data_IF_577279412572
#
_entry.id   IF_577279412572
#
_cell.length_a   1.000
_cell.length_b   1.000
_cell.length_c   1.000
_cell.angle_alpha   90.00
_cell.angle_beta   90.00
_cell.angle_gamma   90.00
#
_symmetry.space_group_name_H-M   'P 1'
#
loop_
_entity.id
_entity.type
_entity.pdbx_description
1 polymer ?
#
# COMPACT_ATOMS: atom_id res chain seq x y z
N UNK A 1 -21.84 13.39 4.22
CA UNK A 1 -20.46 13.02 5.27
C UNK A 1 -20.47 11.91 5.75
N UNK A 2 -18.95 11.34 5.24
CA UNK A 2 -19.13 9.76 5.68
C UNK A 2 -18.78 9.45 7.28
N UNK A 3 -19.67 8.44 8.12
CA UNK A 3 -20.60 8.40 9.08
C UNK A 3 -18.68 7.88 9.90
N UNK A 4 -18.27 8.51 10.52
CA UNK A 4 -16.98 8.22 11.95
C UNK A 4 -17.53 6.76 11.96
N UNK A 5 -16.65 5.52 11.90
CA UNK A 5 -16.93 4.23 12.22
C UNK A 5 -17.09 3.46 11.17
N UNK A 6 -18.15 3.73 10.31
CA UNK A 6 -18.20 2.63 9.08
C UNK A 6 -17.18 3.31 8.49
N UNK A 7 -15.60 2.24 8.34
CA UNK A 7 -14.72 1.94 7.43
C UNK A 7 -15.35 1.78 6.17
N UNK A 8 -15.16 2.60 5.08
CA UNK A 8 -15.62 2.21 3.67
C UNK A 8 -15.62 0.77 3.52
N UNK A 9 -16.30 0.26 2.06
CA UNK A 9 -16.10 -0.60 1.29
C UNK A 9 -14.96 -1.65 1.26
N UNK A 10 -13.69 -1.35 1.85
CA UNK A 10 -12.57 -1.43 1.60
C UNK A 10 -12.51 -2.63 2.54
N UNK A 11 -13.14 -3.36 3.25
CA UNK A 11 -13.40 -4.97 3.82
C UNK A 11 -13.69 -5.75 2.68
N UNK A 12 -14.19 -5.03 1.37
CA UNK A 12 -14.33 -6.13 0.69
C UNK A 12 -13.39 -6.23 -0.52
N UNK A 13 -12.67 -5.91 -0.50
CA UNK A 13 -11.34 -5.88 -1.28
C UNK A 13 -10.61 -7.46 -0.57
N UNK A 14 -10.97 -8.30 -1.05
CA UNK A 14 -10.31 -9.38 -0.77
C UNK A 14 -9.12 -10.14 -1.80
N UNK A 15 -8.47 -8.88 -2.37
CA UNK A 15 -7.34 -9.62 -3.42
C UNK A 15 -5.59 -8.68 -2.87
N UNK A 16 -4.99 -9.73 -3.14
CA UNK A 16 -3.34 -8.89 -2.66
C UNK A 16 -3.53 -7.27 -2.85
N UNK A 17 -3.09 -6.96 -2.08
CA UNK A 17 -2.60 -5.37 -2.35
C UNK A 17 -1.11 -5.11 -2.30
N UNK A 18 -0.79 -4.01 -2.60
CA UNK A 18 0.49 -3.60 -2.92
C UNK A 18 0.52 -2.29 -2.86
N UNK A 19 0.94 -1.56 -1.60
CA UNK A 19 1.18 -0.85 -1.35
C UNK A 19 2.73 0.07 -1.36
N UNK A 20 2.95 0.85 -1.76
CA UNK A 20 4.38 1.82 -2.28
C UNK A 20 3.82 3.30 -1.62
N UNK A 21 4.40 3.55 -1.31
CA UNK A 21 4.86 5.75 -0.37
C UNK A 21 5.98 5.95 -0.05
N UNK A 22 6.52 6.70 -0.18
CA UNK A 22 7.39 8.09 0.38
C UNK A 22 7.52 7.86 2.21
N UNK A 23 8.83 8.10 2.74
CA UNK A 23 8.53 9.02 3.96
C UNK A 23 8.46 10.21 4.25
N UNK A 24 8.55 10.47 3.14
CA UNK A 24 8.24 12.57 3.78
C UNK A 24 6.61 12.74 3.91
N UNK A 25 5.97 12.47 5.47
CA UNK A 25 5.11 13.14 6.11
C UNK A 25 4.65 14.15 5.41
N UNK A 26 5.45 15.18 5.01
CA UNK A 26 4.77 16.42 4.73
C UNK A 26 4.16 16.56 3.03
N UNK A 27 4.52 15.73 2.36
CA UNK A 27 4.27 15.48 0.70
C UNK A 27 3.59 14.05 0.87
N UNK A 28 3.52 13.79 1.67
CA UNK A 28 2.88 12.69 1.89
C UNK A 28 0.60 13.09 1.90
N UNK A 29 -0.11 12.50 1.54
CA UNK A 29 -1.35 13.09 1.44
C UNK A 29 -2.33 12.24 2.44
N UNK A 30 -1.35 12.08 3.62
CA UNK A 30 -2.33 10.87 4.82
C UNK A 30 -2.38 11.89 5.89
N UNK A 31 -4.17 11.85 5.79
CA UNK A 31 -4.58 11.94 6.93
C UNK A 31 -4.79 11.72 8.65
N UNK A 32 -3.94 10.50 8.43
CA UNK A 32 -3.11 10.28 9.86
C UNK A 32 -2.15 9.99 9.76
N UNK A 33 -1.27 9.85 10.75
CA UNK A 33 0.12 9.59 10.73
C UNK A 33 0.40 7.93 10.13
N UNK A 34 1.80 7.81 9.13
CA UNK A 34 2.15 6.61 8.71
C UNK A 34 1.51 5.20 9.78
N UNK A 35 2.12 5.06 10.73
CA UNK A 35 1.89 3.85 11.88
C UNK A 35 0.10 3.58 11.70
N UNK A 36 -0.41 4.86 11.91
CA UNK A 36 -1.49 4.70 11.66
C UNK A 36 -2.92 4.13 11.00
N UNK A 37 -2.12 4.33 9.50
CA UNK A 37 -2.54 4.59 8.26
C UNK A 37 -2.39 2.67 7.61
N UNK A 38 -0.60 2.55 8.26
CA UNK A 38 -0.41 1.43 8.10
C UNK A 38 -1.33 0.20 8.79
N UNK A 39 -1.51 0.26 10.25
CA UNK A 39 -2.70 -0.57 11.14
C UNK A 39 -3.83 -0.76 10.55
N UNK A 40 -4.52 0.41 9.92
CA UNK A 40 -5.64 0.73 9.67
C UNK A 40 -5.68 -0.54 8.28
N UNK A 41 -5.12 -0.36 7.15
CA UNK A 41 -5.47 -1.18 6.16
C UNK A 41 -4.63 -2.74 6.13
N UNK A 42 -3.66 -2.71 6.98
CA UNK A 42 -3.48 -4.21 7.46
C UNK A 42 -4.74 -4.82 8.47
N UNK A 43 -5.56 -4.61 8.99
CA UNK A 43 -6.86 -4.82 9.55
C UNK A 43 -7.72 -4.51 8.36
N UNK A 44 -8.19 -4.13 7.91
CA UNK A 44 -8.97 -3.63 6.61
C UNK A 44 -8.81 -4.98 5.54
N UNK A 45 -7.33 -5.12 4.95
CA UNK A 45 -7.17 -6.14 4.65
C UNK A 45 -5.14 -7.17 4.56
N UNK A 46 -5.72 -8.38 4.99
CA UNK A 46 -4.25 -9.02 5.74
C UNK A 46 -3.55 -9.36 4.42
N UNK A 47 -3.61 -9.50 2.71
CA UNK A 47 -2.95 -9.70 2.39
C UNK A 47 -2.22 -8.06 1.35
N UNK A 48 -1.96 -7.41 1.99
CA UNK A 48 -1.76 -5.87 1.87
C UNK A 48 0.03 -6.52 2.02
N UNK A 49 0.98 -6.28 1.50
CA UNK A 49 2.27 -5.58 1.12
C UNK A 49 2.32 -4.27 1.33
N UNK A 50 3.17 -3.80 2.08
CA UNK A 50 3.30 -2.12 2.38
C UNK A 50 4.84 -1.71 2.17
N UNK A 51 5.33 -1.14 1.57
CA UNK A 51 6.63 -0.44 1.04
C UNK A 51 6.96 0.66 1.37
N UNK A 52 7.41 1.48 2.56
CA UNK A 52 7.92 2.82 2.45
C UNK A 52 9.09 3.39 2.00
N UNK A 53 8.81 4.20 0.77
CA UNK A 53 10.65 4.49 0.35
C UNK A 53 11.07 5.46 0.99
N UNK A 54 12.44 5.70 1.34
CA UNK A 54 13.48 6.17 2.25
C UNK A 54 13.79 7.48 1.49
N UNK A 55 13.41 8.79 1.98
CA UNK A 55 14.04 10.44 1.12
C UNK A 55 13.12 10.01 0.13
N UNK A 56 11.97 9.76 -0.43
CA UNK A 56 10.83 9.90 -1.26
C UNK A 56 9.53 10.51 -0.83
N UNK A 57 9.16 11.21 -2.12
CA UNK A 57 8.20 11.74 -1.74
C UNK A 57 6.80 11.68 -2.69
N UNK A 58 5.96 12.02 -2.64
CA UNK A 58 4.55 11.21 -2.93
C UNK A 58 4.66 10.73 -4.86
N UNK A 59 5.70 11.44 -5.40
CA UNK A 59 5.54 11.38 -6.69
C UNK A 59 6.27 9.92 -7.11
N UNK A 60 7.19 10.09 -5.83
CA UNK A 60 8.45 8.64 -5.98
C UNK A 60 9.34 9.10 -7.17
N UNK A 61 9.92 9.76 -6.68
CA UNK A 61 10.71 10.59 -8.30
C UNK A 61 12.14 10.15 -7.74
N UNK A 62 13.04 10.00 -8.70
CA UNK A 62 14.14 9.24 -8.49
C UNK A 62 14.17 7.81 -8.14
N UNK A 63 12.85 6.85 -7.78
CA UNK A 63 13.19 5.78 -6.77
C UNK A 63 11.94 4.97 -7.91
N UNK A 64 12.42 5.34 -9.39
CA UNK A 64 11.59 4.51 -10.85
C UNK A 64 11.83 3.33 -10.43
N UNK A 65 13.29 2.39 -10.73
CA UNK A 65 13.83 1.77 -10.87
C UNK A 65 13.35 0.53 -9.46
N UNK A 66 13.34 1.08 -7.94
CA UNK A 66 12.98 0.47 -7.19
C UNK A 66 12.04 0.11 -6.91
N UNK A 67 10.68 0.99 -7.39
CA UNK A 67 9.37 1.33 -7.14
C UNK A 67 8.92 0.05 -8.57
N UNK A 68 9.10 0.07 -9.95
CA UNK A 68 9.05 -0.97 -11.10
C UNK A 68 9.64 -2.30 -10.63
N UNK A 69 10.96 -2.74 -9.30
CA UNK A 69 11.11 -3.92 -9.00
C UNK A 69 10.36 -4.34 -7.81
N UNK A 70 9.35 -3.87 -7.44
CA UNK A 70 8.74 -3.86 -6.12
C UNK A 70 7.16 -4.26 -6.95
N UNK A 71 6.83 -3.52 -7.73
CA UNK A 71 5.56 -4.32 -8.72
C UNK A 71 5.89 -5.39 -9.35
N UNK A 72 7.01 -5.28 -9.99
CA UNK A 72 7.40 -6.58 -10.87
C UNK A 72 7.73 -7.83 -9.64
N UNK A 73 7.90 -7.87 -8.40
CA UNK A 73 8.27 -8.68 -7.82
C UNK A 73 6.94 -9.36 -7.30
N UNK A 74 5.63 -7.96 -7.18
CA UNK A 74 4.15 -8.46 -6.06
C UNK A 74 3.34 -9.36 -7.38
N UNK A 75 3.97 -8.65 -8.51
CA UNK A 75 3.01 -9.63 -9.83
C UNK A 75 3.65 -11.00 -9.55
N UNK A 76 5.01 -11.30 -9.59
CA UNK A 76 5.26 -12.37 -9.63
C UNK A 76 4.48 -13.84 -8.85
N UNK A 77 4.38 -12.96 -7.58
CA UNK A 77 4.01 -13.72 -6.43
C UNK A 77 2.86 -14.27 -6.57
N UNK A 78 1.75 -13.02 -6.87
CA UNK A 78 0.45 -13.02 -7.42
C UNK A 78 0.13 -14.18 -8.08
N UNK A 79 1.03 -14.10 -9.61
CA UNK A 79 0.86 -15.38 -10.76
C UNK A 79 1.17 -16.51 -9.93
N UNK A 80 1.88 -16.74 -9.06
CA UNK A 80 2.47 -17.72 -8.24
C UNK A 80 1.32 -18.60 -7.50
N UNK A 81 0.42 -17.48 -7.05
CA UNK A 81 -0.88 -17.74 -6.19
C UNK A 81 -1.75 -18.21 -7.19
N UNK A 82 -2.31 -17.87 -7.97
CA UNK A 82 -3.35 -18.06 -9.55
C UNK A 82 -2.76 -19.28 -10.19
N UNK A 83 -1.74 -19.48 -10.28
CA UNK A 83 -1.29 -20.62 -11.77
C UNK A 83 -1.17 -21.53 -10.53
N UNK A 84 -1.22 -21.68 -9.69
CA UNK A 84 -1.19 -23.42 -9.17
C UNK A 84 -2.77 -23.52 -8.31
N UNK A 85 -3.99 -23.03 -8.76
CA UNK A 85 -4.92 -23.55 -8.54
C UNK A 85 -5.26 -24.31 -9.93
#
# INVERSE_FOLDING_TARGET
MAKKGEGGYRHLIKVPLLWILGDQVEKEYLFVPFQEAFDLVKKENHQVEIHQLKKCDHGLNNHEAETASLISNFLEKIKTIFLNI
#
